data_IF_547427668152
#
_entry.id   IF_547427668152
#
_cell.length_a   1.000
_cell.length_b   1.000
_cell.length_c   1.000
_cell.angle_alpha   90.00
_cell.angle_beta   90.00
_cell.angle_gamma   90.00
#
_symmetry.space_group_name_H-M   'P 1'
#
loop_
_entity.id
_entity.type
_entity.pdbx_description
1 polymer ?
#
# COMPACT_ATOMS: atom_id res chain seq x y z
N UNK A 1 -1.32 -7.90 5.97
CA UNK A 1 -2.06 -7.40 4.59
C UNK A 1 -0.85 -6.94 4.08
N UNK A 2 -1.12 -7.11 2.97
CA UNK A 2 -0.26 -6.81 1.56
C UNK A 2 -0.52 -5.93 0.47
N UNK A 3 -0.22 -4.79 -0.14
CA UNK A 3 -0.81 -3.85 -1.12
C UNK A 3 0.53 -4.17 -2.62
N UNK A 4 -0.04 -4.68 -3.85
CA UNK A 4 0.23 -4.65 -5.02
C UNK A 4 0.30 -4.03 -5.93
N UNK A 5 1.05 -3.04 -6.11
CA UNK A 5 0.66 -1.85 -6.84
C UNK A 5 1.87 -2.26 -8.17
N UNK A 6 0.95 -2.09 -9.30
CA UNK A 6 1.33 -2.11 -11.12
C UNK A 6 1.22 -1.00 -11.61
N UNK A 7 2.58 -1.07 -12.30
CA UNK A 7 2.41 0.24 -13.32
C UNK A 7 2.46 1.88 -12.38
N UNK A 8 3.55 1.97 -10.93
CA UNK A 8 3.59 2.50 -10.15
C UNK A 8 4.49 3.81 -10.26
N UNK A 9 3.82 4.99 -9.94
CA UNK A 9 4.56 6.36 -10.10
C UNK A 9 4.96 6.88 -9.00
N UNK A 10 6.06 7.65 -8.35
CA UNK A 10 5.95 8.27 -6.79
C UNK A 10 5.25 10.14 -7.96
N UNK A 11 4.28 10.13 -7.58
CA UNK A 11 3.65 11.23 -7.75
C UNK A 11 4.09 12.39 -7.16
N UNK A 12 4.27 12.29 -5.84
CA UNK A 12 5.12 13.18 -5.11
C UNK A 12 5.66 12.75 -3.73
N UNK A 13 6.59 13.78 -3.45
CA UNK A 13 7.67 13.39 -2.10
C UNK A 13 7.54 14.90 -1.63
N UNK A 14 6.78 14.64 -0.08
CA UNK A 14 7.26 15.84 0.91
C UNK A 14 7.59 15.78 1.60
N UNK A 15 9.05 16.06 2.12
CA UNK A 15 9.63 16.23 3.19
C UNK A 15 9.55 17.24 4.33
N UNK A 16 8.39 16.64 5.41
CA UNK A 16 8.50 17.43 6.80
C UNK A 16 9.90 17.67 7.50
N UNK A 17 10.23 18.98 8.66
CA UNK A 17 10.59 18.73 9.76
C UNK A 17 11.46 20.17 9.52
N UNK A 18 10.50 21.16 9.90
CA UNK A 18 10.50 22.70 9.95
C UNK A 18 10.82 23.18 11.76
N UNK A 19 10.95 21.60 12.68
CA UNK A 19 10.58 22.62 13.77
C UNK A 19 12.32 21.79 14.44
N UNK A 20 12.41 22.51 15.36
CA UNK A 20 14.34 22.47 15.66
C UNK A 20 14.31 21.33 16.38
N UNK A 21 12.93 20.86 16.62
CA UNK A 21 13.05 19.78 18.15
C UNK A 21 12.49 18.34 17.80
N UNK A 22 12.56 18.15 16.36
CA UNK A 22 11.98 16.84 15.57
C UNK A 22 13.45 16.30 15.98
N UNK A 23 13.11 14.69 16.28
CA UNK A 23 13.83 13.78 16.67
C UNK A 23 14.14 12.77 15.37
N UNK A 24 13.04 12.70 14.79
CA UNK A 24 13.03 12.52 13.13
C UNK A 24 12.02 12.71 12.54
N UNK A 25 12.71 13.37 11.20
CA UNK A 25 12.51 13.56 9.90
C UNK A 25 11.41 12.57 9.27
N UNK A 26 10.22 13.02 8.86
CA UNK A 26 9.32 12.58 8.35
C UNK A 26 8.98 12.51 6.38
N UNK A 27 8.47 11.84 5.97
CA UNK A 27 8.82 11.84 4.61
C UNK A 27 7.47 11.32 3.68
N UNK A 28 6.50 11.89 3.05
CA UNK A 28 5.57 11.64 2.83
C UNK A 28 5.20 11.13 1.38
N UNK A 29 5.23 9.79 0.82
CA UNK A 29 5.44 9.67 -0.66
C UNK A 29 3.99 9.29 -1.52
N UNK A 30 3.44 9.75 -2.12
CA UNK A 30 2.20 9.58 -3.05
C UNK A 30 2.92 8.57 -4.51
N UNK A 31 2.10 7.62 -4.03
CA UNK A 31 2.14 7.08 -5.21
C UNK A 31 0.82 6.40 -6.30
N UNK A 32 0.70 6.71 -7.41
CA UNK A 32 -0.21 6.74 -8.67
C UNK A 32 0.10 5.16 -8.78
N UNK A 33 -0.90 4.75 -9.66
CA UNK A 33 -0.86 3.58 -9.85
C UNK A 33 -2.18 3.18 -10.74
N UNK A 34 -2.16 1.85 -11.90
CA UNK A 34 -3.17 1.53 -12.94
C UNK A 34 -3.75 0.43 -12.23
N UNK A 35 -2.97 -0.42 -12.04
CA UNK A 35 -3.93 -1.67 -10.87
C UNK A 35 -2.68 -1.32 -9.71
N UNK A 36 -4.09 -1.85 -8.63
CA UNK A 36 -3.83 -2.88 -6.90
C UNK A 36 -4.60 -4.06 -6.92
N UNK A 37 -3.96 -4.49 -6.15
CA UNK A 37 -3.97 -5.41 -5.45
C UNK A 37 -3.88 -5.59 -4.26
N UNK A 38 -4.80 -6.26 -3.26
CA UNK A 38 -4.84 -6.49 -2.16
C UNK A 38 -5.18 -7.55 -1.79
N UNK A 39 -4.37 -8.55 -0.50
CA UNK A 39 -4.04 -9.39 0.17
C UNK A 39 -4.00 -9.95 1.02
N UNK A 40 -5.01 -10.57 1.72
CA UNK A 40 -5.30 -10.29 3.55
C UNK A 40 -4.96 -12.04 3.88
N UNK A 41 -3.73 -12.66 4.64
CA UNK A 41 -3.79 -13.76 4.87
C UNK A 41 -4.13 -13.57 6.51
N UNK A 42 -5.84 -14.46 6.93
CA UNK A 42 -6.21 -14.19 7.74
C UNK A 42 -5.29 -15.01 8.97
N UNK A 43 -5.21 -15.05 10.44
CA UNK A 43 -4.69 -16.10 11.27
C UNK A 43 -5.64 -16.49 12.61
N UNK A 44 -5.57 -17.83 12.74
CA UNK A 44 -6.88 -18.22 13.66
C UNK A 44 -6.60 -17.56 14.87
N UNK A 45 -7.30 -18.70 15.96
CA UNK A 45 -7.06 -18.16 17.31
C UNK A 45 -5.48 -18.45 17.96
N UNK A 46 -5.23 -19.45 17.62
CA UNK A 46 -3.68 -20.39 17.79
C UNK A 46 -2.48 -19.40 16.91
N UNK A 47 -3.10 -18.58 16.08
CA UNK A 47 -2.04 -17.58 15.73
C UNK A 47 -1.45 -18.71 13.86
N UNK A 48 -2.24 -19.75 13.36
CA UNK A 48 -1.48 -20.35 12.40
C UNK A 48 -2.37 -19.47 11.48
N UNK A 49 -1.60 -19.21 9.88
CA UNK A 49 -1.82 -18.68 8.98
C UNK A 49 -3.32 -19.53 7.81
N UNK A 50 -4.41 -19.03 7.79
CA UNK A 50 -5.32 -19.41 7.26
C UNK A 50 -5.20 -19.21 5.62
N UNK A 51 -5.78 -19.61 4.57
CA UNK A 51 -5.68 -19.36 3.38
C UNK A 51 -6.02 -17.95 2.81
N UNK A 52 -4.92 -17.19 2.24
CA UNK A 52 -5.15 -15.88 1.89
C UNK A 52 -6.15 -15.53 0.82
N UNK A 53 -6.72 -14.29 1.50
CA UNK A 53 -7.58 -13.98 0.25
C UNK A 53 -7.36 -13.03 -0.42
N UNK A 54 -7.66 -12.59 -1.69
CA UNK A 54 -6.87 -11.80 -2.67
C UNK A 54 -7.53 -10.72 -3.30
N UNK A 55 -7.96 -9.67 -3.59
CA UNK A 55 -8.86 -8.98 -4.59
C UNK A 55 -8.14 -7.41 -5.12
N UNK A 56 -8.31 -7.87 -6.59
CA UNK A 56 -7.81 -6.27 -7.42
C UNK A 56 -8.62 -5.32 -8.26
N UNK A 57 -8.42 -4.77 -8.61
CA UNK A 57 -8.72 -3.57 -9.75
C UNK A 57 -7.92 -2.97 -10.52
N UNK A 58 -8.37 -3.26 -11.99
CA UNK A 58 -7.49 -2.22 -13.25
C UNK A 58 -8.45 -1.20 -13.24
N UNK A 59 -7.61 0.23 -12.74
CA UNK A 59 -8.42 1.65 -13.29
C UNK A 59 -7.97 1.81 -14.80
N UNK A 60 -7.34 1.23 -15.68
CA UNK A 60 -6.96 1.64 -16.80
C UNK A 60 -8.29 0.86 -17.34
N UNK A 61 -8.92 -0.17 -17.01
CA UNK A 61 -9.92 -1.06 -17.81
C UNK A 61 -11.23 -1.07 -17.06
N UNK A 62 -11.41 -0.65 -15.82
CA UNK A 62 -12.18 -0.47 -15.17
C UNK A 62 -12.82 -1.77 -14.68
N UNK A 63 -12.06 -2.78 -14.37
CA UNK A 63 -12.50 -4.14 -14.41
C UNK A 63 -12.13 -4.69 -12.64
N UNK A 64 -12.27 -5.69 -12.21
CA UNK A 64 -12.49 -6.46 -10.93
C UNK A 64 -11.19 -7.46 -11.69
N UNK A 65 -10.52 -7.92 -10.50
CA UNK A 65 -9.37 -8.93 -10.48
C UNK A 65 -9.44 -9.65 -9.25
#
# INVERSE_FOLDING_TARGET
MEYILKNALIFRCDVGGTDKNVKRIIKNITISFVEIGVRYTPYDEDGNAQSPISVGFNTATNTKK
#
